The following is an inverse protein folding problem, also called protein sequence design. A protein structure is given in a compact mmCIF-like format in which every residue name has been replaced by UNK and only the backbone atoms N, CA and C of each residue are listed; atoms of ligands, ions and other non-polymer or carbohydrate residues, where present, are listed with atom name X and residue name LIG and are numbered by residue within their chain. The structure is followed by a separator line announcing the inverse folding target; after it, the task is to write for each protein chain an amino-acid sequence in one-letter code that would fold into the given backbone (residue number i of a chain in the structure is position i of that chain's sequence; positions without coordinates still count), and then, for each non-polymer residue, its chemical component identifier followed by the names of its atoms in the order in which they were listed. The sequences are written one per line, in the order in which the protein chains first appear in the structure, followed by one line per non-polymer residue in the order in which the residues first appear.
data_IF_886024136997
#
_entry.id   IF_886024136997
#
_cell.length_a   1.000
_cell.length_b   1.000
_cell.length_c   1.000
_cell.angle_alpha   90.00
_cell.angle_beta   90.00
_cell.angle_gamma   90.00
#
_symmetry.space_group_name_H-M   'P 1'
#
loop_
_entity.id
_entity.type
_entity.pdbx_description
1 polymer ?
#
# COMPACT_ATOMS: atom_id res chain seq x y z
N UNK A 1 42.17 13.61 -9.48
CA UNK A 1 40.43 14.43 -9.71
C UNK A 1 41.07 15.88 -8.51
N UNK A 2 40.04 16.75 -9.44
CA UNK A 2 40.47 17.92 -8.47
C UNK A 2 40.04 18.29 -6.92
N UNK A 3 39.19 17.29 -6.86
CA UNK A 3 38.38 18.12 -5.19
C UNK A 3 38.47 16.33 -4.09
N UNK A 4 39.57 14.86 -4.20
CA UNK A 4 39.55 14.71 -3.50
C UNK A 4 39.84 15.12 -1.71
N UNK A 5 39.11 15.12 -0.98
CA UNK A 5 39.24 15.96 0.40
C UNK A 5 40.74 15.57 0.90
N UNK A 6 41.26 14.61 0.67
CA UNK A 6 42.91 14.78 1.61
C UNK A 6 43.56 15.35 0.69
N UNK A 7 43.34 15.75 -0.38
CA UNK A 7 44.49 16.68 -1.24
C UNK A 7 44.04 18.17 -1.63
N UNK A 8 42.44 18.64 -1.04
CA UNK A 8 42.21 19.86 -1.16
C UNK A 8 41.73 20.57 0.59
N UNK A 9 42.17 21.93 0.01
CA UNK A 9 41.88 22.71 1.76
C UNK A 9 40.60 22.66 1.80
N UNK A 10 39.92 23.04 1.04
CA UNK A 10 38.58 22.99 0.69
C UNK A 10 37.89 22.46 1.51
N UNK A 11 36.99 23.22 2.70
CA UNK A 11 36.31 22.60 3.56
C UNK A 11 34.60 21.44 3.10
N UNK A 12 34.18 22.53 1.78
CA UNK A 12 33.06 21.42 1.21
C UNK A 12 33.78 21.00 0.15
N UNK A 13 35.05 20.24 0.36
CA UNK A 13 35.65 18.76 -0.67
C UNK A 13 34.96 17.58 -0.23
N UNK A 14 34.63 17.00 0.96
CA UNK A 14 33.85 16.03 1.18
C UNK A 14 32.81 15.63 0.78
N UNK A 15 31.70 16.47 0.93
CA UNK A 15 30.69 16.57 0.22
C UNK A 15 30.70 16.74 -1.09
N UNK A 16 31.42 17.72 -1.52
CA UNK A 16 31.04 17.74 -3.50
C UNK A 16 31.69 16.44 -3.86
N UNK A 17 32.81 15.95 -3.31
CA UNK A 17 32.97 14.43 -3.89
C UNK A 17 32.28 13.47 -3.65
N UNK A 18 31.42 13.06 -2.55
CA UNK A 18 30.35 12.47 -2.15
C UNK A 18 28.89 12.57 -3.24
N UNK A 19 28.97 14.16 -3.71
CA UNK A 19 27.75 14.09 -4.48
C UNK A 19 28.30 13.60 -5.68
N UNK A 20 29.24 14.46 -6.06
CA UNK A 20 29.80 13.62 -7.46
C UNK A 20 30.05 11.64 -7.59
N UNK A 21 30.40 11.63 -6.48
CA UNK A 21 30.55 9.56 -6.05
C UNK A 21 29.10 9.13 -6.77
N UNK A 22 28.12 9.59 -5.69
CA UNK A 22 26.22 9.24 -5.75
C UNK A 22 25.98 9.79 -7.22
N UNK A 23 26.28 10.88 -7.65
CA UNK A 23 26.04 11.24 -9.26
C UNK A 23 26.37 10.49 -10.50
N UNK A 24 28.03 9.49 -10.16
CA UNK A 24 28.16 9.12 -10.87
C UNK A 24 27.44 7.78 -10.55
N UNK A 25 27.64 6.68 -9.45
CA UNK A 25 26.65 5.62 -9.37
C UNK A 25 25.50 5.81 -9.76
N UNK A 26 24.95 6.58 -9.96
CA UNK A 26 23.32 6.54 -10.40
C UNK A 26 23.46 6.90 -11.81
N UNK A 27 24.59 7.73 -12.53
CA UNK A 27 24.36 7.69 -13.92
C UNK A 27 24.83 6.52 -14.43
N UNK A 28 25.85 5.60 -13.61
CA UNK A 28 26.28 3.93 -14.21
C UNK A 28 25.01 3.34 -15.00
N UNK A 29 24.05 3.30 -13.63
CA UNK A 29 23.18 2.43 -14.18
C UNK A 29 22.14 2.69 -15.20
N UNK A 30 22.36 2.30 -16.40
CA UNK A 30 21.44 2.31 -17.45
C UNK A 30 20.17 2.86 -17.71
N UNK A 31 19.31 2.24 -16.73
CA UNK A 31 17.96 2.45 -16.93
C UNK A 31 17.51 3.79 -15.76
N UNK A 32 18.53 4.28 -14.52
CA UNK A 32 18.08 5.17 -14.10
C UNK A 32 19.09 6.27 -15.28
N UNK A 33 19.88 5.95 -16.14
CA UNK A 33 20.08 6.75 -17.17
C UNK A 33 18.96 6.92 -17.92
N UNK A 34 18.18 6.31 -18.72
CA UNK A 34 17.21 6.55 -19.31
C UNK A 34 15.78 7.31 -18.73
N UNK A 35 15.61 6.84 -17.82
CA UNK A 35 14.60 7.95 -16.94
C UNK A 35 15.14 9.33 -17.10
N UNK A 36 16.41 9.21 -16.96
CA UNK A 36 16.46 10.71 -16.75
C UNK A 36 16.79 11.33 -17.68
N UNK A 37 17.24 10.84 -18.71
CA UNK A 37 17.07 11.55 -19.94
C UNK A 37 15.69 11.66 -20.98
N UNK A 38 14.94 10.63 -20.07
CA UNK A 38 13.43 10.44 -20.63
C UNK A 38 12.40 12.32 -19.86
N UNK A 39 13.22 12.39 -18.92
CA UNK A 39 12.59 13.13 -17.86
C UNK A 39 12.87 14.97 -18.99
N UNK A 40 14.48 15.01 -18.88
CA UNK A 40 15.00 15.85 -19.40
C UNK A 40 14.73 16.06 -20.66
N UNK A 41 14.20 15.50 -22.04
CA UNK A 41 13.35 15.20 -23.02
C UNK A 41 12.44 15.72 -23.01
N UNK A 42 11.47 15.14 -21.82
CA UNK A 42 9.78 15.65 -21.79
C UNK A 42 9.87 17.27 -21.25
N UNK A 43 10.72 17.81 -20.43
CA UNK A 43 10.83 18.98 -19.81
C UNK A 43 10.82 19.70 -20.97
N UNK A 44 12.14 19.77 -21.96
CA UNK A 44 11.48 20.43 -23.40
C UNK A 44 11.01 20.05 -24.00
N UNK A 45 10.15 19.29 -24.11
CA UNK A 45 8.83 19.34 -25.03
C UNK A 45 7.77 19.87 -24.24
N UNK A 46 7.27 20.21 -23.03
CA UNK A 46 6.39 20.93 -22.89
C UNK A 46 6.73 22.33 -22.44
N UNK A 47 8.16 23.42 -22.43
CA UNK A 47 8.01 23.80 -22.20
C UNK A 47 7.96 24.48 -24.00
N UNK A 48 8.06 23.79 -24.79
CA UNK A 48 8.41 24.07 -26.53
C UNK A 48 6.49 24.12 -26.57
N UNK A 49 5.74 23.01 -26.30
CA UNK A 49 4.29 23.19 -25.99
C UNK A 49 3.37 24.96 -24.94
N UNK A 50 4.19 24.80 -23.97
CA UNK A 50 3.88 25.93 -23.07
C UNK A 50 3.74 27.26 -23.52
N UNK A 51 5.04 27.34 -24.85
CA UNK A 51 5.36 28.74 -25.28
C UNK A 51 4.93 28.57 -26.93
N UNK A 52 4.30 27.54 -26.99
CA UNK A 52 3.89 27.44 -28.30
C UNK A 52 4.96 27.50 -29.48
N UNK A 53 6.46 27.05 -29.36
CA UNK A 53 7.40 27.07 -30.06
C UNK A 53 7.35 25.34 -30.99
N UNK A 54 8.31 25.83 -31.79
CA UNK A 54 8.38 24.43 -32.70
C UNK A 54 10.14 24.06 -32.17
N UNK A 55 10.38 22.62 -32.96
CA UNK A 55 11.66 22.40 -32.85
C UNK A 55 12.90 23.16 -33.08
N UNK A 56 12.42 23.99 -33.91
CA UNK A 56 13.53 24.97 -35.39
C UNK A 56 13.35 26.38 -34.39
N UNK A 57 12.54 26.41 -33.29
CA UNK A 57 12.28 28.39 -32.72
C UNK A 57 14.15 28.48 -32.33
N UNK A 58 14.19 29.82 -32.30
CA UNK A 58 15.83 30.67 -32.22
C UNK A 58 15.91 30.40 -30.64
N UNK A 59 14.56 31.01 -30.34
CA UNK A 59 14.25 31.01 -28.61
C UNK A 59 15.04 29.69 -28.08
N UNK A 60 15.17 28.59 -28.61
CA UNK A 60 15.50 27.30 -28.02
C UNK A 60 17.29 27.56 -27.67
N UNK A 61 17.94 28.11 -28.64
CA UNK A 61 19.40 28.03 -28.71
C UNK A 61 19.75 29.31 -27.85
N UNK A 62 18.53 30.25 -26.44
CA UNK A 62 18.78 30.91 -25.95
C UNK A 62 19.35 30.38 -24.78
N UNK A 63 20.77 30.98 -23.44
CA UNK A 63 21.09 30.98 -22.55
C UNK A 63 19.62 30.88 -21.50
N UNK A 64 19.07 31.82 -22.07
CA UNK A 64 17.26 31.48 -20.99
C UNK A 64 16.51 30.76 -21.07
N UNK A 65 16.40 30.26 -22.40
CA UNK A 65 15.69 28.81 -22.59
C UNK A 65 16.91 27.69 -21.85
N UNK A 66 18.02 27.64 -21.86
CA UNK A 66 19.07 26.35 -21.11
C UNK A 66 18.45 26.72 -19.66
N UNK A 67 18.27 27.85 -18.77
CA UNK A 67 17.90 28.23 -17.36
C UNK A 67 16.42 27.11 -17.50
N UNK A 68 15.39 28.03 -18.57
CA UNK A 68 14.30 27.67 -18.37
C UNK A 68 14.47 25.85 -17.83
N UNK A 69 14.80 24.94 -19.45
CA UNK A 69 14.75 23.93 -19.24
C UNK A 69 15.71 23.34 -18.45
N UNK A 70 16.31 23.49 -17.36
CA UNK A 70 17.21 23.01 -16.40
C UNK A 70 16.32 22.91 -15.25
N UNK A 71 15.26 24.35 -15.45
CA UNK A 71 14.33 24.50 -14.12
C UNK A 71 13.00 23.26 -14.08
N UNK A 72 12.67 23.51 -15.76
CA UNK A 72 11.48 22.65 -15.97
C UNK A 72 12.19 20.99 -15.57
N UNK A 73 13.16 20.33 -15.78
CA UNK A 73 13.90 19.25 -15.45
C UNK A 73 13.57 18.83 -14.42
N UNK A 74 14.13 19.95 -13.22
CA UNK A 74 13.40 19.49 -12.10
C UNK A 74 12.55 19.11 -11.89
N UNK A 75 11.51 20.00 -12.13
CA UNK A 75 10.04 20.12 -11.73
C UNK A 75 9.44 19.24 -12.06
N UNK A 76 9.98 18.42 -13.52
CA UNK A 76 9.58 16.99 -14.36
C UNK A 76 10.15 15.77 -13.28
N UNK A 77 11.69 15.71 -12.84
CA UNK A 77 11.68 15.00 -12.00
C UNK A 77 11.00 14.56 -10.53
N UNK A 78 10.64 15.81 -9.98
CA UNK A 78 10.06 16.27 -8.46
C UNK A 78 8.56 14.88 -8.93
N UNK A 79 8.20 15.59 -10.26
CA UNK A 79 6.32 15.22 -10.17
C UNK A 79 6.53 13.78 -10.37
N UNK A 80 7.54 12.99 -11.32
CA UNK A 80 7.56 11.78 -11.42
C UNK A 80 7.94 10.94 -10.16
N UNK A 81 8.45 11.53 -9.67
CA UNK A 81 8.37 10.96 -8.11
C UNK A 81 7.70 11.15 -7.26
N UNK A 82 6.80 11.95 -7.16
CA UNK A 82 5.54 12.17 -6.38
C UNK A 82 4.59 11.09 -7.11
N UNK A 83 4.86 11.35 -8.30
CA UNK A 83 3.72 10.03 -8.88
C UNK A 83 4.31 8.82 -8.82
N UNK A 84 5.31 8.26 -8.87
CA UNK A 84 5.52 7.14 -8.02
C UNK A 84 5.37 6.84 -6.62
N UNK A 85 5.81 7.87 -6.03
CA UNK A 85 5.51 7.64 -4.83
C UNK A 85 4.18 6.92 -4.52
N UNK A 86 3.05 8.21 -5.36
CA UNK A 86 1.94 7.46 -5.08
C UNK A 86 0.89 6.27 -5.98
N UNK A 87 1.55 6.21 -6.67
CA UNK A 87 1.46 4.54 -7.11
C UNK A 87 1.99 3.03 -6.42
N UNK A 88 3.14 3.35 -6.14
CA UNK A 88 3.75 2.64 -5.06
C UNK A 88 2.80 2.60 -3.62
N UNK A 89 2.49 3.82 -2.83
CA UNK A 89 1.27 3.77 -1.82
C UNK A 89 -0.28 3.16 -2.14
N UNK A 90 -0.86 3.47 -3.40
CA UNK A 90 -1.71 2.82 -3.78
C UNK A 90 -1.57 1.13 -3.64
N UNK A 91 -0.76 0.70 -4.72
CA UNK A 91 -0.33 -0.44 -4.83
C UNK A 91 -0.49 -1.42 -3.53
N UNK A 92 0.43 -0.69 -2.60
CA UNK A 92 0.65 -1.29 -1.26
C UNK A 92 -0.88 -0.92 -0.08
N UNK A 93 -1.34 -0.44 -0.63
CA UNK A 93 -2.85 -0.54 0.19
C UNK A 93 -3.81 -1.65 -0.49
N UNK A 94 -4.15 -1.86 -1.51
CA UNK A 94 -4.49 -2.30 -2.53
C UNK A 94 -4.08 -4.18 -1.85
N UNK A 95 -2.54 -3.97 -2.28
CA UNK A 95 -2.29 -5.58 -1.22
C UNK A 95 -2.89 -5.73 -0.04
N UNK A 96 -3.07 -4.61 0.62
CA UNK A 96 -3.14 -4.34 2.26
C UNK A 96 -4.56 -5.14 1.65
N UNK A 97 -5.52 -4.73 1.36
CA UNK A 97 -7.22 -4.86 1.23
C UNK A 97 -6.77 -6.15 1.13
N UNK A 98 -7.11 -6.52 -0.22
CA UNK A 98 -7.20 -8.12 -0.55
C UNK A 98 -6.42 -9.19 -0.12
N UNK A 99 -5.26 -9.10 0.86
CA UNK A 99 -4.76 -9.88 2.28
C UNK A 99 -5.71 -9.98 3.34
N UNK A 100 -6.56 -8.59 3.43
CA UNK A 100 -6.91 -8.48 4.62
C UNK A 100 -8.90 -9.29 4.36
N UNK A 101 -8.80 -9.30 2.96
CA UNK A 101 -10.43 -10.23 2.31
C UNK A 101 -10.22 -11.82 2.49
N UNK A 102 -8.63 -11.87 2.14
CA UNK A 102 -8.42 -13.26 1.61
C UNK A 102 -8.55 -14.14 3.13
N UNK A 103 -7.77 -13.04 4.23
CA UNK A 103 -7.74 -13.75 5.79
C UNK A 103 -9.23 -13.62 6.49
N UNK A 104 -9.97 -12.38 6.20
CA UNK A 104 -11.11 -12.87 6.81
C UNK A 104 -12.26 -13.77 5.82
N UNK A 105 -12.19 -14.30 4.96
CA UNK A 105 -12.63 -15.80 4.11
C UNK A 105 -12.16 -16.85 4.46
N UNK A 106 -10.74 -16.92 4.78
CA UNK A 106 -10.23 -18.14 5.21
C UNK A 106 -10.46 -18.22 6.92
N UNK A 107 -10.63 -17.13 7.70
CA UNK A 107 -11.47 -17.08 9.28
C UNK A 107 -12.69 -17.86 9.20
N UNK A 108 -13.37 -16.84 8.56
CA UNK A 108 -14.92 -17.35 8.04
C UNK A 108 -14.93 -18.95 8.09
N UNK A 109 -14.44 -19.41 6.86
CA UNK A 109 -14.19 -21.04 6.56
C UNK A 109 -13.85 -21.82 7.85
N UNK A 110 -12.77 -21.25 8.49
CA UNK A 110 -12.31 -21.93 9.68
C UNK A 110 -13.39 -21.54 10.74
N UNK A 111 -13.82 -20.77 10.85
CA UNK A 111 -14.99 -20.38 11.74
C UNK A 111 -16.10 -21.64 11.60
N UNK A 112 -16.35 -21.74 10.07
CA UNK A 112 -17.95 -22.59 9.75
C UNK A 112 -17.55 -24.32 9.59
N UNK A 113 -16.52 -24.97 9.94
CA UNK A 113 -15.96 -25.84 10.18
C UNK A 113 -16.10 -26.40 11.57
N UNK A 114 -15.53 -25.16 12.18
CA UNK A 114 -15.31 -25.39 13.68
C UNK A 114 -16.74 -25.57 14.36
N UNK A 115 -17.92 -24.82 13.55
CA UNK A 115 -19.09 -24.74 13.67
C UNK A 115 -19.95 -26.05 13.61
N UNK A 116 -19.41 -26.66 12.90
CA UNK A 116 -20.05 -27.79 11.81
C UNK A 116 -19.62 -28.95 12.64
N UNK A 117 -18.33 -28.98 13.12
CA UNK A 117 -17.31 -29.91 13.85
C UNK A 117 -18.36 -30.04 15.21
N UNK A 118 -18.41 -28.61 16.01
CA UNK A 118 -19.57 -28.88 17.07
C UNK A 118 -20.74 -28.77 17.05
N UNK A 119 -21.32 -28.86 16.01
CA UNK A 119 -22.86 -29.37 16.25
C UNK A 119 -22.86 -30.71 15.90
N UNK A 120 -21.36 -31.41 14.64
CA UNK A 120 -21.86 -33.05 15.38
C UNK A 120 -21.22 -33.91 15.97
N UNK A 121 -20.36 -32.95 16.81
CA UNK A 121 -20.12 -33.95 18.20
C UNK A 121 -21.22 -33.37 19.11
N UNK A 122 -22.16 -33.00 19.45
CA UNK A 122 -22.93 -32.44 20.18
C UNK A 122 -24.41 -33.06 19.36
N UNK A 123 -24.25 -33.37 18.62
CA UNK A 123 -25.54 -34.00 17.87
C UNK A 123 -26.17 -35.33 18.97
N UNK A 124 -25.64 -36.15 19.27
CA UNK A 124 -26.00 -37.34 20.17
C UNK A 124 -26.94 -37.29 21.44
N UNK A 125 -25.77 -35.69 22.42
CA UNK A 125 -26.55 -35.03 23.50
C UNK A 125 -28.19 -34.24 23.22
N UNK A 126 -27.86 -33.73 21.85
CA UNK A 126 -29.29 -33.01 21.16
C UNK A 126 -30.44 -33.79 20.75
N UNK A 127 -30.12 -34.90 20.04
CA UNK A 127 -30.98 -36.21 19.88
C UNK A 127 -31.34 -37.08 21.26
N UNK A 128 -30.65 -37.14 22.28
CA UNK A 128 -31.06 -37.69 23.59
C UNK A 128 -31.72 -36.86 24.37
N UNK A 129 -31.31 -35.72 24.36
CA UNK A 129 -32.54 -34.51 25.35
C UNK A 129 -33.89 -34.29 24.75
N UNK A 130 -33.99 -34.42 23.14
CA UNK A 130 -34.89 -33.95 21.96
C UNK A 130 -36.18 -35.62 22.61
N UNK A 131 -35.49 -36.83 22.39
CA UNK A 131 -36.13 -38.10 22.76
C UNK A 131 -36.84 -37.94 23.99
N UNK A 132 -35.85 -37.43 24.98
CA UNK A 132 -36.52 -37.48 26.81
C UNK A 132 -37.77 -35.79 26.62
N UNK A 133 -37.41 -35.06 26.19
CA UNK A 133 -38.63 -33.81 25.40
C UNK A 133 -39.77 -34.46 25.12
N UNK A 134 -39.80 -35.64 24.03
CA UNK A 134 -40.94 -36.12 23.03
C UNK A 134 -41.32 -36.69 23.96
N UNK A 135 -40.76 -37.72 24.83
CA UNK A 135 -41.07 -38.56 25.66
C UNK A 135 -41.98 -37.83 27.37
N UNK A 136 -41.48 -36.69 27.26
CA UNK A 136 -42.17 -36.02 28.27
C UNK A 136 -44.03 -35.56 27.31
N UNK A 137 -43.60 -34.84 26.55
CA UNK A 137 -45.17 -35.17 25.59
C UNK A 137 -45.88 -36.07 24.99
N UNK A 138 -45.74 -37.16 25.01
CA UNK A 138 -46.29 -38.49 24.81
C UNK A 138 -46.44 -39.78 26.00
N UNK A 139 -46.07 -39.12 27.09
CA UNK A 139 -46.33 -39.58 28.48
C UNK A 139 -46.76 -38.44 29.25
N UNK A 140 -48.49 -38.59 28.65
CA UNK A 140 -49.10 -38.17 29.45
C UNK A 140 -49.73 -39.01 30.44
N UNK A 141 -49.07 -38.69 32.33
CA UNK A 141 -49.31 -38.77 33.37
C UNK A 141 -48.15 -37.66 34.08
N UNK A 142 -49.18 -37.45 35.02
CA UNK A 142 -48.43 -35.78 35.66
C UNK A 142 -47.76 -35.88 36.50
N UNK A 143 -46.39 -34.68 36.65
CA UNK A 143 -46.04 -34.69 37.49
C UNK A 143 -45.92 -33.09 37.45
N UNK A 144 -47.02 -32.09 37.85
CA UNK A 144 -46.76 -30.74 38.12
C UNK A 144 -45.54 -30.70 39.32
N UNK A 145 -44.68 -29.93 39.00
CA UNK A 145 -43.23 -29.99 39.93
C UNK A 145 -44.32 -28.08 40.05
N UNK A 146 -44.97 -28.25 41.82
CA UNK A 146 -45.60 -27.02 41.44
C UNK A 146 -44.22 -25.82 42.14
N UNK A 147 -44.24 -24.99 41.56
CA UNK A 147 -43.72 -23.52 41.49
C UNK A 147 -44.08 -23.18 42.73
N UNK A 148 -42.66 -23.43 44.01
CA UNK A 148 -43.21 -22.69 45.29
C UNK A 148 -43.02 -20.65 45.24
N UNK A 149 -44.09 -20.52 45.35
CA UNK A 149 -44.12 -18.93 45.53
C UNK A 149 -43.57 -18.71 46.15
N UNK A 150 -42.37 -17.64 45.60
CA UNK A 150 -41.51 -17.21 46.14
C UNK A 150 -42.68 -15.92 46.68
N UNK A 151 -42.69 -15.32 48.22
CA UNK A 151 -43.67 -14.37 49.16
C UNK A 151 -42.86 -13.23 48.10
N UNK A 152 -43.60 -12.10 48.13
CA UNK A 152 -43.01 -10.54 47.77
C UNK A 152 -42.37 -10.11 49.26
N UNK A 153 -41.53 -9.77 49.58
CA UNK A 153 -40.60 -8.96 50.49
C UNK A 153 -41.78 -7.37 50.62
N UNK A 154 -42.24 -7.02 51.25
CA UNK A 154 -42.87 -5.76 51.55
C UNK A 154 -41.57 -5.12 52.63
#
# INVERSE_FOLDING_TARGET
MLIHPDKTKNPQAPDAFDRLKKAQTELMDEKHRERLDEAIADARMLLIRENKWTVDSPELKTDDFAKKWREKSKEVLIDNEHRRRRQMRAQMQEEGREQRKQDAELEERKRKRQHEQDWESTRDERISSWRTFQKGKTGGDGEKKKKKKLKPIG
#
